data_IF_767770072640
#
_entry.id   IF_767770072640
#
_cell.length_a   1.000
_cell.length_b   1.000
_cell.length_c   1.000
_cell.angle_alpha   90.00
_cell.angle_beta   90.00
_cell.angle_gamma   90.00
#
_symmetry.space_group_name_H-M   'P 1'
#
loop_
_entity.id
_entity.type
_entity.pdbx_description
1 polymer ?
#
# COMPACT_ATOMS: atom_id res chain seq x y z
N UNK A 1 12.06 -11.42 -54.65
CA UNK A 1 12.60 -12.17 -53.72
C UNK A 1 10.97 -12.04 -52.83
N UNK A 2 10.13 -13.18 -51.96
CA UNK A 2 9.09 -12.62 -50.92
C UNK A 2 9.55 -12.50 -49.72
N UNK A 3 9.19 -11.12 -49.27
CA UNK A 3 9.38 -10.62 -47.91
C UNK A 3 8.61 -11.80 -46.91
N UNK A 4 9.03 -12.58 -45.89
CA UNK A 4 8.31 -13.47 -44.96
C UNK A 4 7.54 -12.65 -44.31
N UNK A 5 6.62 -13.14 -43.69
CA UNK A 5 5.51 -12.22 -43.02
C UNK A 5 5.86 -11.71 -41.57
N UNK A 6 5.48 -10.62 -41.03
CA UNK A 6 6.22 -9.95 -40.10
C UNK A 6 5.95 -10.70 -38.69
N UNK A 7 5.04 -11.61 -38.80
CA UNK A 7 4.78 -12.43 -37.48
C UNK A 7 5.86 -13.52 -37.57
N UNK A 8 6.34 -13.62 -38.72
CA UNK A 8 6.96 -15.10 -38.68
C UNK A 8 8.65 -14.48 -38.11
N UNK A 9 8.42 -13.43 -38.50
CA UNK A 9 10.11 -12.77 -38.33
C UNK A 9 9.91 -12.76 -36.77
N UNK A 10 9.15 -12.11 -35.93
CA UNK A 10 8.80 -11.69 -34.86
C UNK A 10 8.68 -12.79 -33.65
N UNK A 11 7.89 -14.12 -34.43
CA UNK A 11 8.22 -15.34 -33.24
C UNK A 11 9.61 -16.08 -33.69
N UNK A 12 10.47 -15.89 -34.44
CA UNK A 12 11.59 -16.10 -34.60
C UNK A 12 13.10 -14.99 -33.48
N UNK A 13 12.58 -13.44 -33.57
CA UNK A 13 12.92 -12.97 -32.57
C UNK A 13 13.05 -13.00 -31.34
N UNK A 14 11.56 -13.36 -30.55
CA UNK A 14 11.26 -13.69 -29.25
C UNK A 14 11.76 -14.85 -28.88
N UNK A 15 12.00 -15.91 -30.25
CA UNK A 15 12.41 -17.16 -29.41
C UNK A 15 13.89 -17.11 -29.71
N UNK A 16 14.85 -16.37 -30.12
CA UNK A 16 16.41 -16.08 -30.26
C UNK A 16 16.16 -14.73 -29.29
N UNK A 17 15.15 -14.09 -28.38
CA UNK A 17 15.48 -13.45 -27.69
C UNK A 17 15.24 -14.18 -25.84
N UNK A 18 14.42 -14.84 -26.05
CA UNK A 18 14.23 -15.96 -25.43
C UNK A 18 15.59 -16.72 -24.79
N UNK A 19 15.99 -17.27 -25.62
CA UNK A 19 16.98 -18.59 -25.79
C UNK A 19 18.48 -17.18 -24.96
N UNK A 20 18.64 -15.86 -25.53
CA UNK A 20 19.42 -15.16 -24.54
C UNK A 20 19.02 -14.98 -23.10
N UNK A 21 18.05 -15.03 -22.59
CA UNK A 21 17.33 -14.43 -21.27
C UNK A 21 17.81 -15.64 -20.76
N UNK A 22 17.41 -17.42 -20.95
CA UNK A 22 17.29 -18.46 -20.52
C UNK A 22 18.91 -18.67 -20.36
N UNK A 23 20.14 -17.78 -20.95
CA UNK A 23 21.35 -17.97 -21.21
C UNK A 23 21.62 -16.96 -20.19
N UNK A 24 21.78 -15.75 -19.93
CA UNK A 24 21.80 -15.21 -19.13
C UNK A 24 21.07 -15.23 -17.31
N UNK A 25 19.61 -15.75 -17.27
CA UNK A 25 19.85 -16.48 -15.90
C UNK A 25 20.58 -17.38 -15.39
N UNK A 26 21.56 -17.97 -16.05
CA UNK A 26 22.42 -18.93 -15.58
C UNK A 26 23.86 -18.57 -15.14
N UNK A 27 24.41 -17.01 -15.84
CA UNK A 27 25.15 -16.37 -15.20
C UNK A 27 24.99 -15.91 -13.77
N UNK A 28 26.30 -16.19 -12.82
CA UNK A 28 26.19 -15.93 -11.65
C UNK A 28 26.51 -14.67 -10.81
N UNK A 29 26.62 -13.66 -11.94
CA UNK A 29 26.54 -12.36 -11.89
C UNK A 29 25.98 -11.53 -12.83
N UNK A 30 24.82 -10.87 -13.01
CA UNK A 30 24.29 -10.49 -14.10
C UNK A 30 24.95 -8.96 -14.07
N UNK A 31 25.00 -9.11 -15.77
CA UNK A 31 25.33 -7.78 -15.94
C UNK A 31 24.27 -6.60 -16.93
N UNK A 32 23.84 -6.33 -16.26
CA UNK A 32 23.17 -4.87 -16.39
C UNK A 32 22.75 -4.52 -17.72
N UNK A 33 23.79 -4.68 -18.37
CA UNK A 33 24.02 -4.21 -20.01
C UNK A 33 23.34 -5.59 -21.04
N UNK A 34 23.33 -6.27 -20.83
CA UNK A 34 23.31 -7.53 -21.85
C UNK A 34 21.89 -7.94 -20.94
N UNK A 35 21.43 -7.63 -20.00
CA UNK A 35 20.12 -7.86 -19.74
C UNK A 35 19.07 -6.61 -20.57
N UNK A 36 19.76 -5.47 -20.88
CA UNK A 36 19.26 -4.39 -21.68
C UNK A 36 19.05 -4.27 -23.06
N UNK A 37 20.11 -5.00 -23.67
CA UNK A 37 20.59 -5.54 -24.92
C UNK A 37 19.28 -6.58 -24.91
N UNK A 38 18.99 -7.74 -24.20
CA UNK A 38 17.75 -8.42 -24.35
C UNK A 38 16.43 -8.52 -24.51
N UNK A 39 16.23 -7.05 -23.21
CA UNK A 39 15.39 -6.08 -23.13
C UNK A 39 14.67 -5.23 -24.74
N UNK A 40 15.72 -4.97 -25.50
CA UNK A 40 15.55 -4.31 -26.60
C UNK A 40 15.21 -5.12 -27.90
N UNK A 41 15.75 -6.73 -27.85
CA UNK A 41 15.23 -7.40 -28.94
C UNK A 41 13.71 -7.77 -28.53
N UNK A 42 13.08 -7.64 -27.63
CA UNK A 42 11.59 -8.11 -26.99
C UNK A 42 11.18 -6.31 -27.30
N UNK A 43 11.23 -5.38 -26.99
CA UNK A 43 10.81 -4.35 -27.49
C UNK A 43 10.54 -4.46 -28.83
N UNK A 44 11.95 -4.91 -29.68
CA UNK A 44 12.05 -4.55 -31.13
C UNK A 44 10.62 -6.11 -31.93
N UNK A 45 10.52 -6.77 -30.98
CA UNK A 45 10.05 -7.80 -31.37
C UNK A 45 7.99 -7.29 -30.89
N UNK A 46 8.00 -6.77 -30.09
CA UNK A 46 6.57 -6.04 -29.48
C UNK A 46 6.52 -4.92 -30.81
N UNK A 47 6.93 -4.15 -31.18
CA UNK A 47 7.15 -3.09 -31.89
C UNK A 47 6.77 -3.73 -33.16
N UNK A 48 7.38 -4.74 -33.81
CA UNK A 48 6.50 -5.32 -35.30
C UNK A 48 5.54 -6.81 -35.02
N UNK A 49 5.14 -6.90 -34.27
CA UNK A 49 3.63 -7.10 -34.16
C UNK A 49 2.28 -6.64 -33.26
N UNK A 50 2.68 -5.43 -33.36
CA UNK A 50 1.94 -4.58 -32.72
C UNK A 50 0.73 -4.74 -33.32
N UNK A 51 -0.55 -4.55 -32.66
CA UNK A 51 -2.25 -4.78 -33.70
C UNK A 51 -1.68 -5.54 -34.34
N UNK A 52 -1.16 -6.32 -35.18
CA UNK A 52 -1.07 -7.30 -35.92
C UNK A 52 -1.15 -8.88 -35.25
N UNK A 53 -0.23 -8.88 -34.49
CA UNK A 53 -0.28 -10.77 -33.86
C UNK A 53 -0.08 -9.72 -32.14
N UNK A 54 -1.61 -9.82 -31.72
CA UNK A 54 -1.75 -9.91 -30.34
C UNK A 54 -0.88 -10.69 -28.96
N UNK A 55 -0.63 -12.22 -29.72
CA UNK A 55 -0.20 -13.07 -29.34
C UNK A 55 1.31 -13.20 -28.92
N UNK A 56 1.98 -12.70 -29.94
CA UNK A 56 3.23 -12.18 -29.97
C UNK A 56 3.70 -10.98 -29.00
N UNK A 57 3.01 -9.86 -29.86
CA UNK A 57 2.99 -8.84 -29.20
C UNK A 57 2.87 -8.86 -27.26
N UNK A 58 2.20 -9.40 -26.78
CA UNK A 58 1.48 -9.94 -25.18
C UNK A 58 2.85 -10.42 -24.75
N UNK A 59 3.30 -11.78 -25.65
CA UNK A 59 4.22 -12.62 -25.49
C UNK A 59 5.93 -11.69 -25.11
N UNK A 60 6.25 -10.84 -25.93
CA UNK A 60 7.49 -9.89 -26.08
C UNK A 60 7.21 -8.54 -25.10
N UNK A 61 5.77 -8.08 -24.29
CA UNK A 61 5.62 -7.13 -23.19
C UNK A 61 5.61 -8.26 -21.69
N UNK A 62 5.11 -9.62 -21.99
CA UNK A 62 5.96 -10.51 -20.87
C UNK A 62 7.03 -10.45 -20.40
N UNK A 63 8.12 -10.92 -21.51
CA UNK A 63 9.24 -11.18 -21.23
C UNK A 63 10.16 -9.55 -20.78
N UNK A 64 9.24 -8.76 -21.33
CA UNK A 64 10.15 -7.07 -20.82
C UNK A 64 9.48 -7.22 -19.16
N UNK A 65 8.36 -7.67 -18.98
CA UNK A 65 8.04 -7.16 -17.35
C UNK A 65 8.62 -8.49 -16.71
N UNK A 66 9.07 -9.78 -17.38
CA UNK A 66 10.12 -10.66 -16.09
C UNK A 66 11.37 -9.82 -16.12
N UNK A 67 11.81 -8.96 -17.50
CA UNK A 67 13.55 -8.70 -17.01
C UNK A 67 13.43 -7.56 -15.90
N UNK A 68 12.48 -6.81 -16.08
CA UNK A 68 12.03 -5.60 -15.19
C UNK A 68 12.03 -6.32 -13.80
N UNK A 69 11.06 -7.15 -13.55
CA UNK A 69 10.96 -7.88 -12.21
C UNK A 69 12.03 -8.40 -11.82
N UNK A 70 12.99 -9.37 -12.69
CA UNK A 70 13.51 -10.15 -11.64
C UNK A 70 14.93 -10.39 -11.88
N UNK A 71 15.48 -9.25 -12.94
CA UNK A 71 16.50 -9.24 -13.29
C UNK A 71 17.20 -7.44 -12.72
N UNK A 72 16.37 -6.70 -13.18
CA UNK A 72 16.33 -5.33 -12.99
C UNK A 72 16.00 -4.73 -11.71
N UNK A 73 15.16 -5.33 -10.92
CA UNK A 73 14.41 -5.51 -9.90
C UNK A 73 13.57 -3.87 -9.83
N UNK A 74 13.09 -3.89 -11.20
CA UNK A 74 12.14 -2.48 -11.39
C UNK A 74 10.94 -2.30 -11.73
N UNK A 75 10.38 -2.87 -10.20
CA UNK A 75 8.82 -3.43 -9.73
C UNK A 75 7.66 -2.56 -10.82
N UNK A 76 7.73 -1.53 -10.22
CA UNK A 76 6.92 -0.33 -10.93
C UNK A 76 6.69 -0.52 -12.67
N UNK A 77 8.18 -0.73 -12.83
CA UNK A 77 8.08 -0.52 -14.68
C UNK A 77 7.68 -2.49 -15.11
N UNK A 78 8.04 -3.50 -14.31
CA UNK A 78 7.61 -4.89 -14.41
C UNK A 78 5.92 -4.48 -14.85
N UNK A 79 5.33 -4.00 -13.58
CA UNK A 79 4.02 -3.88 -13.52
C UNK A 79 2.89 -3.36 -14.62
N UNK A 80 3.87 -1.99 -15.17
CA UNK A 80 3.41 -1.72 -16.34
C UNK A 80 3.50 -2.36 -17.70
N UNK A 81 4.18 -3.25 -18.19
CA UNK A 81 4.39 -3.97 -19.02
C UNK A 81 3.20 -5.28 -18.72
N UNK A 82 3.29 -6.02 -17.61
CA UNK A 82 1.86 -6.88 -16.47
C UNK A 82 0.79 -6.11 -17.01
N UNK A 83 0.51 -5.17 -16.97
CA UNK A 83 -1.42 -4.92 -17.47
C UNK A 83 -1.22 -4.96 -18.69
N UNK A 84 -0.41 -4.37 -19.65
CA UNK A 84 -0.23 -4.63 -21.01
C UNK A 84 -0.63 -6.02 -21.84
N UNK A 85 0.22 -6.97 -20.81
CA UNK A 85 -0.05 -8.54 -21.34
C UNK A 85 -1.51 -8.78 -21.15
N UNK A 86 -2.41 -8.46 -19.93
CA UNK A 86 -3.22 -8.56 -19.55
C UNK A 86 -4.52 -8.03 -21.00
N UNK A 87 -4.34 -6.73 -21.13
CA UNK A 87 -4.69 -5.83 -22.37
C UNK A 87 -4.81 -6.68 -23.30
N UNK A 88 -3.91 -7.19 -23.92
CA UNK A 88 -3.34 -7.44 -25.28
C UNK A 88 -4.34 -8.87 -25.19
N UNK A 89 -4.18 -10.01 -24.21
CA UNK A 89 -4.80 -11.15 -24.08
C UNK A 89 -6.46 -10.97 -24.09
N UNK A 90 -6.95 -9.70 -23.28
CA UNK A 90 -8.13 -10.18 -23.33
C UNK A 90 -8.69 -9.05 -24.87
N UNK A 91 -8.04 -8.46 -25.27
CA UNK A 91 -8.38 -8.25 -26.69
C UNK A 91 -8.34 -8.86 -27.94
N UNK A 92 -7.43 -10.19 -27.78
CA UNK A 92 -7.26 -11.40 -28.25
C UNK A 92 -8.31 -12.06 -28.48
N UNK A 93 -9.46 -12.18 -27.65
CA UNK A 93 -10.42 -12.76 -27.91
C UNK A 93 -9.62 -14.35 -27.35
N UNK A 94 -8.76 -14.81 -27.97
CA UNK A 94 -8.43 -16.24 -27.69
C UNK A 94 -8.09 -16.58 -26.33
N UNK A 95 -9.26 -17.68 -26.12
CA UNK A 95 -9.40 -18.16 -24.69
C UNK A 95 -7.97 -19.07 -24.86
N UNK A 96 -7.03 -19.70 -25.57
CA UNK A 96 -6.43 -20.78 -25.34
C UNK A 96 -5.04 -19.70 -24.87
N UNK A 97 -4.87 -18.86 -25.18
CA UNK A 97 -4.02 -17.81 -24.52
C UNK A 97 -4.17 -17.64 -22.82
N UNK A 98 -5.12 -17.97 -22.29
CA UNK A 98 -5.56 -17.93 -20.70
C UNK A 98 -4.61 -19.01 -20.00
N UNK A 99 -4.35 -20.44 -21.16
CA UNK A 99 -3.75 -21.48 -20.82
C UNK A 99 -1.93 -21.52 -20.89
N UNK A 100 -1.68 -20.72 -21.72
CA UNK A 100 -0.13 -20.91 -21.59
C UNK A 100 0.22 -20.40 -20.09
N UNK A 101 1.35 -21.48 -20.40
CA UNK A 101 2.61 -21.22 -19.09
C UNK A 101 2.72 -19.34 -18.48
N UNK A 102 3.22 -19.12 -19.71
CA UNK A 102 3.90 -17.43 -19.53
C UNK A 102 2.39 -16.46 -19.42
N UNK A 103 1.61 -16.49 -19.56
CA UNK A 103 0.43 -15.53 -18.62
C UNK A 103 -0.04 -15.84 -17.66
N UNK A 104 -0.01 -17.29 -17.31
CA UNK A 104 -0.43 -18.07 -15.96
C UNK A 104 1.09 -17.44 -14.81
N UNK A 105 2.24 -17.24 -15.27
CA UNK A 105 3.08 -16.58 -14.87
C UNK A 105 2.70 -15.22 -14.70
N UNK A 106 2.55 -14.81 -15.52
CA UNK A 106 2.08 -13.34 -15.59
C UNK A 106 1.55 -12.88 -14.80
N UNK A 107 0.13 -13.43 -14.18
CA UNK A 107 -0.72 -13.67 -13.42
C UNK A 107 -0.37 -13.44 -12.00
N UNK A 108 0.68 -14.39 -11.79
CA UNK A 108 1.37 -14.90 -10.29
C UNK A 108 2.26 -13.86 -9.87
N UNK A 109 2.99 -13.33 -10.54
CA UNK A 109 3.86 -11.88 -10.62
C UNK A 109 2.73 -10.60 -10.05
N UNK A 110 2.14 -10.44 -11.37
CA UNK A 110 1.00 -9.31 -10.67
C UNK A 110 0.54 -9.77 -9.34
N UNK A 111 0.01 -11.01 -8.57
CA UNK A 111 -0.62 -10.86 -7.30
C UNK A 111 0.52 -10.57 -6.60
N UNK A 112 1.98 -11.45 -6.78
CA UNK A 112 3.00 -11.14 -5.72
C UNK A 112 3.51 -9.71 -5.75
N UNK A 113 2.98 -8.82 -6.61
CA UNK A 113 3.75 -7.32 -6.44
C UNK A 113 2.76 -6.82 -5.92
N UNK A 114 1.16 -7.03 -6.45
CA UNK A 114 -0.16 -6.48 -5.12
C UNK A 114 0.18 -6.99 -3.61
N UNK A 115 0.53 -7.98 -3.56
CA UNK A 115 0.80 -8.84 -2.18
C UNK A 115 1.40 -7.38 -1.01
N UNK A 116 2.78 -7.53 -1.98
CA UNK A 116 4.02 -6.50 -1.62
C UNK A 116 3.65 -5.15 -1.34
N UNK A 117 2.75 -4.71 -2.46
CA UNK A 117 2.40 -3.41 -1.96
C UNK A 117 1.57 -3.17 -0.97
N UNK A 118 0.59 -3.98 -0.38
CA UNK A 118 -0.26 -3.84 0.44
C UNK A 118 0.14 -4.57 1.85
N UNK A 119 1.45 -5.08 1.77
CA UNK A 119 2.23 -5.51 3.04
C UNK A 119 2.62 -4.22 3.72
N UNK A 120 3.74 -3.26 2.87
CA UNK A 120 4.05 -2.22 3.14
C UNK A 120 3.40 -1.34 3.45
N UNK A 121 2.13 -1.03 2.72
CA UNK A 121 1.29 -0.11 3.42
C UNK A 121 0.62 -0.83 4.74
N UNK A 122 0.71 -2.18 5.30
CA UNK A 122 0.30 -2.46 6.56
C UNK A 122 1.04 -1.99 7.53
N UNK A 123 2.66 -2.15 6.96
CA UNK A 123 3.56 -1.89 8.14
C UNK A 123 3.37 -0.60 8.19
N UNK A 124 3.55 0.61 7.20
CA UNK A 124 3.46 1.96 7.55
C UNK A 124 2.09 1.88 7.71
N UNK A 125 0.91 1.70 8.49
CA UNK A 125 -0.54 2.09 9.17
C UNK A 125 0.22 1.39 10.02
N UNK A 126 0.41 0.52 10.42
CA UNK A 126 0.95 -0.02 12.17
C UNK A 126 1.55 0.87 12.72
N UNK A 127 2.94 1.44 11.91
CA UNK A 127 3.41 2.60 12.44
C UNK A 127 3.21 3.51 12.59
N UNK A 128 1.78 4.29 12.11
CA UNK A 128 1.54 5.47 12.03
C UNK A 128 -0.01 5.00 13.24
N UNK A 129 0.11 4.01 13.33
CA UNK A 129 -1.06 3.50 14.84
C UNK A 129 -0.01 3.19 16.05
N UNK A 130 1.18 2.96 15.93
CA UNK A 130 1.84 2.81 17.40
C UNK A 130 2.40 4.22 17.71
N UNK A 131 2.59 5.58 16.74
CA UNK A 131 3.17 6.42 17.30
C UNK A 131 1.83 7.02 17.54
N UNK A 132 0.62 7.21 17.20
CA UNK A 132 -0.91 7.38 17.79
C UNK A 132 -1.02 6.98 18.90
N UNK A 133 -0.94 5.85 19.20
CA UNK A 133 -0.88 4.26 20.83
C UNK A 133 -0.68 5.08 21.52
N UNK A 134 1.17 5.15 21.41
CA UNK A 134 1.94 5.82 22.50
C UNK A 134 1.66 7.05 23.24
N UNK A 135 1.49 7.91 22.25
CA UNK A 135 0.66 9.74 22.56
C UNK A 135 -0.80 8.96 23.37
N UNK A 136 -1.52 8.71 23.16
CA UNK A 136 -2.72 8.07 23.77
C UNK A 136 -2.78 7.34 24.99
N UNK A 137 -1.88 6.50 24.99
CA UNK A 137 -1.56 5.67 26.43
C UNK A 137 -0.92 6.53 27.46
N UNK A 138 -0.04 7.75 27.28
CA UNK A 138 0.77 8.45 27.86
C UNK A 138 -0.50 9.65 28.44
N UNK A 139 -1.60 9.74 27.76
CA UNK A 139 -2.27 10.97 27.81
C UNK A 139 -3.51 10.45 29.10
N UNK A 140 -4.10 8.32 28.31
CA UNK A 140 -4.48 8.35 29.47
C UNK A 140 -4.36 8.01 30.79
N UNK A 141 -2.94 7.66 30.85
CA UNK A 141 -2.00 6.96 32.17
C UNK A 141 -1.92 8.52 33.06
N UNK A 142 -1.75 9.98 32.45
CA UNK A 142 -1.78 11.03 32.77
C UNK A 142 -3.19 11.11 33.56
N UNK A 143 -4.38 10.84 32.93
CA UNK A 143 -5.90 10.92 33.45
C UNK A 143 -5.90 9.70 34.51
N UNK A 144 -5.39 8.94 34.29
CA UNK A 144 -5.80 7.18 35.10
C UNK A 144 -4.98 8.32 36.42
N UNK A 145 -3.76 8.83 36.53
CA UNK A 145 -3.01 9.43 37.92
C UNK A 145 -3.66 10.42 38.46
N UNK A 146 -4.53 11.16 37.53
CA UNK A 146 -4.99 12.39 38.18
C UNK A 146 -6.17 11.85 38.86
N UNK A 147 -6.76 10.90 38.29
CA UNK A 147 -7.82 9.91 39.23
C UNK A 147 -7.75 9.69 40.42
N UNK A 148 -6.31 8.99 40.72
CA UNK A 148 -5.97 8.43 41.80
C UNK A 148 -5.43 9.32 42.97
N UNK A 149 -4.71 10.37 42.64
CA UNK A 149 -4.18 11.01 43.29
C UNK A 149 -5.15 12.24 43.93
N UNK A 150 -5.88 12.83 43.12
CA UNK A 150 -7.18 13.39 43.55
C UNK A 150 -8.22 12.83 43.42
N UNK A 151 -8.98 13.16 44.75
CA UNK A 151 -11.06 13.19 44.62
C UNK A 151 -11.43 14.01 43.14
N UNK A 152 -12.64 13.56 43.59
CA UNK A 152 -13.51 13.60 42.10
C UNK A 152 -13.16 15.18 41.85
N UNK A 153 -13.07 15.90 42.93
CA UNK A 153 -12.71 17.69 42.15
C UNK A 153 -11.61 17.76 41.79
N UNK A 154 -10.11 17.30 42.24
CA UNK A 154 -9.11 17.49 41.76
C UNK A 154 -8.97 16.69 40.20
N UNK A 155 -9.94 15.31 39.95
CA UNK A 155 -9.86 14.81 38.50
C UNK A 155 -10.39 15.89 37.67
N UNK A 156 -11.59 16.42 37.76
CA UNK A 156 -12.43 17.26 37.07
C UNK A 156 -11.57 18.50 36.97
N UNK A 157 -11.08 19.28 37.77
CA UNK A 157 -10.27 20.32 37.37
C UNK A 157 -9.16 20.68 36.30
N UNK A 158 -8.63 18.92 36.22
CA UNK A 158 -7.36 18.71 35.20
C UNK A 158 -7.73 18.50 34.16
N UNK A 159 -9.36 17.48 33.92
CA UNK A 159 -9.83 17.70 32.91
C UNK A 159 -9.94 18.77 31.74
N UNK A 160 -11.44 19.94 32.91
CA UNK A 160 -11.98 20.81 32.33
C UNK A 160 -10.41 21.64 31.74
N UNK A 161 -9.00 21.81 32.53
CA UNK A 161 -7.78 22.60 32.33
C UNK A 161 -7.19 22.22 30.90
N UNK A 162 -7.29 20.55 30.69
CA UNK A 162 -6.59 19.89 29.92
C UNK A 162 -7.17 19.98 28.63
N UNK A 163 -9.07 19.43 28.50
CA UNK A 163 -9.16 18.75 28.03
C UNK A 163 -10.87 19.64 27.71
N UNK A 164 -11.00 20.64 27.41
CA UNK A 164 -11.95 21.49 27.92
C UNK A 164 -13.23 21.09 26.79
N UNK A 165 -14.59 21.02 27.27
CA UNK A 165 -15.30 20.89 26.55
C UNK A 165 -15.96 21.79 25.34
N UNK A 166 -16.38 21.17 24.00
CA UNK A 166 -16.64 21.05 22.85
C UNK A 166 -17.51 22.25 22.68
N UNK A 167 -18.60 22.29 23.40
CA UNK A 167 -19.84 23.50 22.92
C UNK A 167 -19.99 24.94 23.20
N UNK A 168 -18.82 24.93 24.69
CA UNK A 168 -18.29 26.15 24.91
C UNK A 168 -18.09 26.16 26.39
N UNK A 169 -16.92 26.98 26.46
CA UNK A 169 -15.93 27.20 27.87
C UNK A 169 -17.38 28.01 28.74
N UNK A 170 -17.93 26.68 29.30
CA UNK A 170 -18.75 27.19 30.68
C UNK A 170 -17.66 27.06 31.43
N UNK A 171 -17.20 28.71 31.78
CA UNK A 171 -15.82 28.78 32.65
C UNK A 171 -16.26 27.77 33.97
N UNK A 172 -15.45 26.92 33.86
CA UNK A 172 -16.05 26.12 35.21
C UNK A 172 -14.93 27.36 35.95
N UNK A 173 -15.85 28.14 37.11
CA UNK A 173 -15.21 28.89 37.72
C UNK A 173 -14.01 28.33 38.70
N UNK A 174 -13.56 28.28 38.92
CA UNK A 174 -12.34 27.63 39.86
C UNK A 174 -12.40 28.24 40.73
N UNK A 175 -12.89 29.62 40.74
CA UNK A 175 -13.42 29.85 41.96
C UNK A 175 -13.86 29.25 42.83
N UNK A 176 -15.33 28.77 42.65
CA UNK A 176 -16.37 27.94 42.95
C UNK A 176 -15.64 26.87 43.38
N UNK A 177 -15.03 26.58 43.01
CA UNK A 177 -14.20 25.31 43.79
C UNK A 177 -13.06 25.19 45.02
N UNK A 178 -12.41 26.31 44.85
CA UNK A 178 -11.25 26.92 45.15
C UNK A 178 -11.17 27.01 47.15
N UNK A 179 -12.76 26.83 47.74
CA UNK A 179 -13.02 26.66 49.25
C UNK A 179 -13.20 25.71 49.37
N UNK A 180 -13.69 24.43 48.93
CA UNK A 180 -14.89 23.54 48.49
C UNK A 180 -14.21 22.54 49.63
N UNK A 181 -14.36 21.92 50.75
CA UNK A 181 -14.22 20.63 51.42
C UNK A 181 -15.21 19.52 50.77
N UNK A 182 -13.99 18.61 50.43
CA UNK A 182 -15.27 17.25 50.16
C UNK A 182 -16.30 16.42 50.69
N UNK A 183 -16.82 17.10 51.64
CA UNK A 183 -17.54 16.77 52.73
C UNK A 183 -19.34 16.38 52.34
N UNK A 184 -19.20 16.91 51.42
CA UNK A 184 -20.72 17.34 50.82
C UNK A 184 -21.42 16.06 50.23
N UNK A 185 -22.20 14.93 50.05
CA UNK A 185 -22.53 14.46 49.17
C UNK A 185 -23.77 14.59 47.81
N UNK A 186 -23.72 15.80 48.43
CA UNK A 186 -24.82 17.11 47.49
C UNK A 186 -23.84 17.53 46.69
N UNK A 187 -23.46 17.79 46.92
CA UNK A 187 -21.93 19.11 46.01
C UNK A 187 -21.51 17.75 45.59
N UNK A 188 -21.03 16.56 45.33
CA UNK A 188 -20.07 15.83 44.67
C UNK A 188 -21.06 15.64 43.81
N UNK A 189 -22.93 15.13 43.55
CA UNK A 189 -23.66 14.38 42.89
C UNK A 189 -23.52 15.80 42.06
N UNK A 190 -23.94 17.32 42.12
CA UNK A 190 -24.01 17.96 41.17
C UNK A 190 -22.85 18.59 40.40
N UNK A 191 -21.46 18.60 41.07
CA UNK A 191 -20.49 18.36 39.99
C UNK A 191 -20.36 17.61 39.39
N UNK A 192 -20.69 16.12 39.05
CA UNK A 192 -20.58 15.03 38.48
C UNK A 192 -21.66 14.81 37.56
N UNK A 193 -22.92 15.79 37.59
CA UNK A 193 -23.80 15.23 36.76
C UNK A 193 -23.72 16.79 35.52
N UNK A 194 -23.47 18.31 36.00
CA UNK A 194 -22.74 19.06 34.98
C UNK A 194 -21.42 18.50 34.24
N UNK A 195 -20.83 18.04 34.86
CA UNK A 195 -19.97 17.71 33.93
C UNK A 195 -20.03 16.97 32.72
N UNK A 196 -20.94 15.37 33.30
CA UNK A 196 -21.50 15.10 32.44
C UNK A 196 -22.35 15.57 31.28
N UNK A 197 -23.09 16.61 31.69
CA UNK A 197 -23.46 17.44 30.55
C UNK A 197 -22.84 17.86 29.36
N UNK A 198 -21.84 18.53 30.18
CA UNK A 198 -20.74 19.60 29.31
C UNK A 198 -20.02 18.52 28.18
N UNK A 199 -19.57 17.43 28.94
CA UNK A 199 -18.65 16.36 28.34
C UNK A 199 -19.92 15.67 27.18
N UNK A 200 -20.92 15.73 27.46
CA UNK A 200 -21.73 14.53 26.28
C UNK A 200 -21.64 14.57 25.42
N UNK A 201 -21.67 13.90 24.31
CA UNK A 201 -21.59 13.52 23.00
C UNK A 201 -22.57 14.34 22.12
N UNK A 202 -23.89 14.41 22.73
CA UNK A 202 -25.06 14.98 22.19
C UNK A 202 -25.38 16.69 22.28
#
# INVERSE_FOLDING_TARGET
MAQEPPCLKSMQMIFNAKKQLDSILNIPELDEDIAYDVLNLFKTAAVKTREIDLEQEAKACYYQGYIFEKLLDEKPKAKTFYMQVLKLVEASNNKLLKSEIWYKDCLASIKALQDADNEQDEEAKEERRKKFKEKWEKELNNLLAAKTTGGVTEFLKHIYSKHSPKKKPVKFDIKLVEGWSEKTRKTRKLLLMDAMRDYHPD
#
